data_IF_565427349177
#
_entry.id   IF_565427349177
#
_cell.length_a   1.000
_cell.length_b   1.000
_cell.length_c   1.000
_cell.angle_alpha   90.00
_cell.angle_beta   90.00
_cell.angle_gamma   90.00
#
_symmetry.space_group_name_H-M   'P 1'
#
loop_
_entity.id
_entity.type
_entity.pdbx_description
1 polymer ?
#
# COMPACT_ATOMS: atom_id res chain seq x y z
N UNK A 1 -7.20 15.66 -6.41
CA UNK A 1 -7.72 16.67 -7.70
C UNK A 1 -6.01 16.82 -8.73
N UNK A 2 -6.16 17.32 -9.78
CA UNK A 2 -4.53 17.41 -10.35
C UNK A 2 -4.97 18.71 -11.51
N UNK A 3 -4.12 19.38 -11.46
CA UNK A 3 -4.14 20.90 -12.59
C UNK A 3 -3.19 21.35 -13.49
N UNK A 4 -2.98 20.89 -14.85
CA UNK A 4 -2.66 21.58 -15.58
C UNK A 4 -2.27 23.29 -16.13
N UNK A 5 -0.98 23.44 -16.25
CA UNK A 5 -0.65 24.74 -16.21
C UNK A 5 0.07 25.15 -17.69
N UNK A 6 -0.01 24.84 -18.32
CA UNK A 6 0.82 24.13 -19.63
C UNK A 6 1.90 25.69 -20.25
N UNK A 7 1.26 26.71 -19.85
CA UNK A 7 1.71 28.06 -20.17
C UNK A 7 2.42 28.63 -18.90
N UNK A 8 2.88 27.57 -17.60
CA UNK A 8 3.25 28.44 -16.68
C UNK A 8 4.83 28.67 -16.45
N UNK A 9 4.90 29.99 -15.99
CA UNK A 9 6.63 29.94 -15.78
C UNK A 9 7.09 29.93 -14.36
N UNK A 10 8.37 29.41 -14.05
CA UNK A 10 8.75 29.04 -12.79
C UNK A 10 10.14 28.80 -13.15
N UNK A 11 10.98 29.98 -13.71
CA UNK A 11 12.76 29.64 -13.50
C UNK A 11 12.82 29.89 -15.11
N UNK A 12 12.01 29.17 -15.76
CA UNK A 12 11.94 29.01 -17.07
C UNK A 12 10.51 29.56 -18.45
N UNK A 13 10.91 29.84 -18.95
CA UNK A 13 9.57 30.40 -20.00
C UNK A 13 8.74 29.19 -20.59
N UNK A 14 7.45 28.95 -20.20
CA UNK A 14 6.42 27.98 -20.79
C UNK A 14 7.11 26.76 -20.68
N UNK A 15 7.91 26.45 -19.89
CA UNK A 15 7.88 25.54 -18.87
C UNK A 15 6.57 24.15 -18.49
N UNK A 16 5.88 24.87 -18.04
CA UNK A 16 4.50 24.39 -17.79
C UNK A 16 4.53 23.68 -16.27
N UNK A 17 3.66 23.57 -15.50
CA UNK A 17 3.49 23.11 -14.32
C UNK A 17 2.28 22.47 -14.27
N UNK A 18 2.15 21.23 -13.49
CA UNK A 18 0.87 20.03 -12.89
C UNK A 18 0.88 20.78 -11.71
N UNK A 19 -0.21 20.83 -10.95
CA UNK A 19 -0.55 21.53 -9.42
C UNK A 19 -1.44 20.05 -8.84
N UNK A 20 -0.72 19.77 -8.18
CA UNK A 20 -1.74 18.40 -7.27
C UNK A 20 -2.22 19.01 -5.58
N UNK A 21 -3.97 18.45 -5.64
CA UNK A 21 -4.28 18.95 -4.69
C UNK A 21 -5.02 17.61 -3.64
N UNK A 22 -4.89 17.61 -2.59
CA UNK A 22 -5.05 16.16 -1.95
C UNK A 22 -6.35 17.07 -1.62
N UNK A 23 -7.17 15.73 -1.38
CA UNK A 23 -8.55 15.42 -0.95
C UNK A 23 -8.73 15.81 0.34
N UNK A 24 -9.25 15.85 1.21
CA UNK A 24 -9.56 16.19 2.73
C UNK A 24 -11.05 16.38 2.88
N UNK A 25 -11.77 16.15 4.46
CA UNK A 25 -12.84 16.50 4.98
C UNK A 25 -12.60 17.74 5.23
N UNK A 26 -14.00 18.56 4.53
CA UNK A 26 -13.30 19.95 4.90
C UNK A 26 -13.35 21.18 3.59
N UNK A 27 -13.54 22.78 3.77
CA UNK A 27 -13.19 23.25 2.07
C UNK A 27 -12.24 22.96 1.57
N UNK A 28 -12.12 23.11 -0.22
CA UNK A 28 -10.87 22.85 -0.62
C UNK A 28 -10.04 23.75 -0.42
N UNK A 29 -9.28 23.04 -0.42
CA UNK A 29 -7.72 23.62 -0.05
C UNK A 29 -6.93 24.53 -1.37
N UNK A 30 -7.03 25.86 -1.85
CA UNK A 30 -6.65 26.62 -2.41
C UNK A 30 -4.83 26.86 -2.49
N UNK A 31 -4.42 26.21 -1.49
CA UNK A 31 -3.00 25.67 -1.84
C UNK A 31 -2.21 24.97 -2.26
N UNK A 32 -1.64 24.33 -3.68
CA UNK A 32 -1.25 23.09 -4.10
C UNK A 32 -0.09 22.17 -3.32
N UNK A 33 -0.41 20.88 -3.09
CA UNK A 33 -0.17 20.33 -2.08
C UNK A 33 1.16 19.91 -2.62
N UNK A 34 1.57 19.79 -3.77
CA UNK A 34 2.45 19.87 -5.00
C UNK A 34 2.67 19.89 -5.75
N UNK A 35 3.76 21.22 -6.48
CA UNK A 35 3.72 21.27 -7.90
C UNK A 35 4.66 20.78 -8.56
N UNK A 36 4.34 20.07 -9.45
CA UNK A 36 5.30 19.31 -10.87
C UNK A 36 5.94 19.98 -11.79
N UNK A 37 7.10 20.03 -12.27
CA UNK A 37 7.58 20.88 -13.13
C UNK A 37 8.89 20.21 -14.22
N UNK A 38 8.57 20.36 -15.36
CA UNK A 38 10.19 20.09 -16.38
C UNK A 38 11.15 20.39 -16.16
N UNK A 39 11.28 21.43 -15.58
CA UNK A 39 12.82 22.70 -15.54
C UNK A 39 13.06 22.68 -16.68
N UNK A 40 12.52 22.98 -17.90
CA UNK A 40 12.64 22.72 -19.34
C UNK A 40 11.72 24.01 -20.16
N UNK A 41 12.66 24.82 -20.66
CA UNK A 41 11.94 26.27 -20.97
C UNK A 41 11.19 25.64 -22.57
N UNK A 42 10.17 25.77 -22.78
CA UNK A 42 8.93 25.60 -24.08
C UNK A 42 8.63 23.81 -23.71
N UNK A 43 8.68 23.37 -23.03
CA UNK A 43 7.92 21.40 -22.49
C UNK A 43 6.53 21.81 -22.61
N UNK A 44 6.21 22.68 -22.23
CA UNK A 44 4.37 22.95 -22.01
C UNK A 44 4.27 21.77 -21.10
N UNK A 45 4.95 21.18 -20.05
CA UNK A 45 4.09 20.57 -18.89
C UNK A 45 2.67 20.63 -18.71
N UNK A 46 2.18 19.65 -18.46
CA UNK A 46 0.44 20.15 -18.00
C UNK A 46 -0.29 20.04 -18.98
N UNK A 47 -0.06 19.95 -20.35
CA UNK A 47 -0.95 20.03 -21.37
C UNK A 47 -2.14 18.89 -21.26
N UNK A 48 -1.59 18.00 -20.39
CA UNK A 48 -2.69 16.87 -20.40
C UNK A 48 -2.28 16.50 -18.92
N UNK A 49 -3.33 16.19 -17.78
CA UNK A 49 -2.79 15.49 -16.43
C UNK A 49 -4.21 14.37 -16.78
N UNK A 50 -3.49 13.70 -15.84
CA UNK A 50 -4.72 12.44 -15.47
C UNK A 50 -4.39 11.20 -13.98
N UNK A 51 -5.33 10.58 -13.40
CA UNK A 51 -4.60 10.02 -12.46
C UNK A 51 -4.25 8.83 -12.82
N UNK A 52 -3.38 8.21 -12.72
CA UNK A 52 -2.57 6.65 -12.90
C UNK A 52 -3.10 5.47 -12.68
N UNK A 53 -3.91 6.19 -11.47
CA UNK A 53 -3.89 4.45 -10.40
C UNK A 53 -2.63 4.53 -9.89
N UNK A 54 -2.38 3.24 -9.31
CA UNK A 54 -1.37 2.91 -8.35
C UNK A 54 -0.35 1.79 -8.96
N UNK A 55 0.16 2.72 -10.05
CA UNK A 55 1.02 2.00 -11.00
C UNK A 55 2.38 1.17 -10.46
N UNK A 56 3.09 1.74 -9.15
CA UNK A 56 3.93 1.07 -8.57
C UNK A 56 3.81 -0.13 -7.24
N UNK A 57 2.04 0.00 -7.12
CA UNK A 57 1.65 -0.91 -5.95
C UNK A 57 1.81 -0.27 -4.47
N UNK A 58 2.37 1.28 -4.22
CA UNK A 58 2.60 0.95 -2.32
C UNK A 58 1.19 1.82 -2.11
N UNK A 59 -0.20 2.12 -3.07
CA UNK A 59 -0.92 1.89 -2.19
C UNK A 59 -1.52 3.54 -2.53
N UNK A 60 -0.47 4.38 -3.00
CA UNK A 60 -0.88 5.39 -3.21
C UNK A 60 -1.45 5.72 -4.86
N UNK A 61 -2.18 6.48 -5.35
CA UNK A 61 -2.65 7.30 -6.23
C UNK A 61 -1.60 7.97 -7.09
N UNK A 62 -0.95 7.70 -7.86
CA UNK A 62 0.08 8.41 -9.18
C UNK A 62 -1.04 8.96 -9.75
N UNK A 63 0.00 10.29 -10.54
CA UNK A 63 -0.51 11.02 -11.77
C UNK A 63 0.86 10.54 -13.24
N UNK A 64 -0.38 11.09 -13.86
CA UNK A 64 0.69 10.99 -15.53
C UNK A 64 0.45 12.51 -15.89
N UNK A 65 1.30 13.17 -16.21
CA UNK A 65 1.50 14.68 -16.77
C UNK A 65 2.34 14.66 -18.38
N UNK A 66 1.67 15.02 -19.14
CA UNK A 66 2.32 15.10 -20.54
C UNK A 66 2.70 16.27 -20.84
N UNK A 67 4.19 16.25 -21.69
CA UNK A 67 4.59 17.62 -22.24
C UNK A 67 4.83 17.47 -23.85
N UNK A 68 3.71 17.96 -24.22
CA UNK A 68 3.96 17.32 -25.92
C UNK A 68 5.06 18.07 -26.46
N UNK A 69 6.10 19.37 -26.10
CA UNK A 69 7.03 19.79 -26.66
C UNK A 69 8.69 19.73 -26.05
N UNK A 70 8.25 18.28 -24.97
CA UNK A 70 9.63 17.99 -23.98
C UNK A 70 10.24 17.33 -24.99
N UNK A 71 11.59 18.29 -25.20
CA UNK A 71 13.03 17.78 -25.74
C UNK A 71 13.53 16.61 -24.88
N UNK A 72 14.17 15.45 -25.54
CA UNK A 72 14.51 14.41 -24.87
C UNK A 72 15.90 13.48 -25.60
N UNK A 73 16.79 14.45 -26.70
CA UNK A 73 17.39 13.98 -27.25
C UNK A 73 16.95 15.16 -28.85
N UNK A 74 15.64 14.40 -29.15
CA UNK A 74 15.15 14.99 -30.39
C UNK A 74 14.55 16.61 -29.99
N UNK A 75 14.12 17.41 -31.33
CA UNK A 75 13.63 18.48 -30.60
C UNK A 75 12.00 18.12 -30.83
N UNK A 76 11.39 18.80 -30.00
CA UNK A 76 10.01 18.56 -29.62
C UNK A 76 8.98 17.14 -29.84
N UNK A 77 9.93 15.77 -29.36
CA UNK A 77 9.65 14.90 -29.41
C UNK A 77 8.34 14.30 -28.63
N UNK A 78 8.07 15.41 -27.09
CA UNK A 78 7.50 14.80 -25.70
C UNK A 78 7.82 13.97 -25.12
N UNK A 79 6.98 14.33 -23.95
CA UNK A 79 7.03 13.25 -22.91
C UNK A 79 5.86 12.98 -22.23
N UNK A 80 5.85 11.82 -21.63
CA UNK A 80 4.83 11.68 -20.35
C UNK A 80 5.59 11.47 -19.05
N UNK A 81 5.56 12.22 -17.61
CA UNK A 81 5.74 12.01 -16.64
C UNK A 81 4.72 11.74 -15.46
N UNK A 82 5.42 10.06 -15.27
CA UNK A 82 4.66 9.35 -14.21
C UNK A 82 5.41 9.68 -13.02
N UNK A 83 4.68 10.05 -12.14
CA UNK A 83 5.09 10.67 -10.94
C UNK A 83 4.06 9.95 -9.85
N UNK A 84 4.45 9.16 -8.63
CA UNK A 84 4.24 8.46 -7.50
C UNK A 84 3.79 9.23 -6.52
N UNK A 85 2.71 8.40 -5.58
CA UNK A 85 2.02 9.37 -4.97
C UNK A 85 2.66 9.13 -3.62
N UNK A 86 2.94 10.13 -2.48
CA UNK A 86 3.83 9.70 -1.51
C UNK A 86 3.06 10.21 -0.32
N UNK A 87 3.03 9.67 0.95
CA UNK A 87 2.76 10.02 1.90
C UNK A 87 3.32 11.26 2.63
N UNK A 88 2.82 12.47 2.44
CA UNK A 88 3.84 13.14 3.55
C UNK A 88 3.25 12.61 5.05
N UNK A 89 3.99 11.56 5.39
CA UNK A 89 4.00 10.83 6.81
C UNK A 89 2.97 9.88 7.09
N UNK A 90 2.27 9.27 6.01
CA UNK A 90 1.70 8.06 6.14
C UNK A 90 2.26 7.05 5.46
N UNK A 91 3.27 6.44 6.00
CA UNK A 91 3.55 5.09 5.40
C UNK A 91 2.21 4.02 6.31
N UNK A 92 1.74 3.89 5.16
CA UNK A 92 0.34 2.87 5.78
C UNK A 92 1.44 1.50 5.24
N UNK A 93 2.42 1.00 6.67
CA UNK A 93 3.14 -0.63 6.09
C UNK A 93 2.16 -1.28 6.55
N UNK A 94 2.36 -2.50 6.22
CA UNK A 94 2.12 -3.36 6.67
C UNK A 94 3.00 -3.94 7.25
N UNK A 95 2.18 -4.83 8.52
CA UNK A 95 3.40 -5.24 9.97
C UNK A 95 3.28 -6.42 10.15
N UNK A 96 4.32 -6.65 10.42
CA UNK A 96 4.41 -8.57 11.07
C UNK A 96 4.68 -8.29 12.84
N UNK A 97 3.61 -9.23 13.46
CA UNK A 97 3.38 -9.05 15.07
C UNK A 97 3.59 -10.33 16.01
N UNK A 98 4.18 -10.81 16.13
CA UNK A 98 4.27 -11.93 17.77
C UNK A 98 3.15 -12.29 17.90
N UNK A 99 2.48 -13.38 18.07
CA UNK A 99 1.13 -14.12 18.24
C UNK A 99 0.16 -13.19 19.40
N UNK A 100 0.77 -12.78 20.11
CA UNK A 100 0.34 -11.61 21.25
C UNK A 100 -0.64 -10.39 20.26
N UNK A 101 0.00 -10.47 18.91
CA UNK A 101 -0.07 -8.88 18.17
C UNK A 101 0.26 -7.67 18.89
N UNK A 102 0.89 -7.45 19.52
CA UNK A 102 1.59 -6.54 19.95
C UNK A 102 3.32 -6.14 19.79
N UNK A 103 3.72 -7.05 19.76
CA UNK A 103 5.38 -7.01 19.78
C UNK A 103 5.50 -7.04 18.58
N UNK A 104 6.50 -6.23 17.23
CA UNK A 104 6.29 -5.72 16.24
C UNK A 104 7.67 -6.96 16.16
N UNK A 105 7.39 -7.63 14.85
CA UNK A 105 8.69 -8.81 14.24
C UNK A 105 9.55 -7.48 13.09
N UNK A 106 10.85 -8.24 13.27
CA UNK A 106 11.65 -7.62 12.15
C UNK A 106 11.53 -8.20 11.13
N UNK A 107 12.03 -7.99 9.73
CA UNK A 107 12.00 -9.05 8.69
C UNK A 107 13.30 -10.44 9.31
N UNK A 108 13.00 -11.50 8.31
CA UNK A 108 13.54 -12.69 9.03
C UNK A 108 13.30 -13.03 10.42
N UNK A 109 12.70 -12.11 11.54
CA UNK A 109 12.58 -12.75 13.23
C UNK A 109 11.49 -13.22 12.99
N UNK A 110 11.74 -14.24 14.38
CA UNK A 110 11.25 -15.06 14.97
C UNK A 110 9.75 -14.76 15.06
N UNK A 111 8.45 -15.70 14.76
CA UNK A 111 7.31 -16.00 15.69
C UNK A 111 7.68 -16.36 16.84
N UNK A 112 6.38 -15.97 17.80
CA UNK A 112 5.82 -16.41 19.37
C UNK A 112 5.91 -17.72 19.18
N UNK A 113 4.46 -18.19 18.19
CA UNK A 113 4.21 -19.71 18.01
C UNK A 113 4.81 -20.55 16.89
N UNK A 114 5.23 -21.58 17.02
CA UNK A 114 5.20 -22.13 16.20
C UNK A 114 4.50 -22.55 15.20
N UNK A 115 3.39 -21.93 14.96
CA UNK A 115 2.21 -22.27 13.64
C UNK A 115 1.45 -20.85 13.40
N UNK A 116 2.24 -19.60 13.63
CA UNK A 116 1.34 -18.44 13.35
C UNK A 116 2.08 -17.48 13.72
N UNK A 117 1.86 -16.16 13.03
CA UNK A 117 2.23 -15.12 13.38
C UNK A 117 1.15 -14.11 13.04
N UNK A 118 0.89 -12.84 13.11
CA UNK A 118 0.05 -11.43 13.19
C UNK A 118 0.48 -10.67 12.13
N UNK A 119 -0.47 -10.63 11.34
CA UNK A 119 -0.23 -9.52 10.20
C UNK A 119 -1.27 -8.54 10.51
N UNK A 120 -0.50 -6.79 10.52
CA UNK A 120 -1.67 -5.55 10.23
C UNK A 120 -1.52 -4.76 9.64
N UNK A 121 -1.86 -4.17 8.86
CA UNK A 121 -1.77 -2.98 8.00
C UNK A 121 -2.96 -1.86 8.55
N UNK A 122 -2.63 -0.52 8.32
CA UNK A 122 -3.68 0.63 8.57
C UNK A 122 -4.37 1.01 7.09
N UNK A 123 -5.79 0.87 7.61
CA UNK A 123 -6.20 1.03 6.23
C UNK A 123 -7.04 2.83 6.41
N UNK A 124 -7.07 3.36 5.83
CA UNK A 124 -8.32 4.50 5.21
C UNK A 124 -8.92 4.01 4.03
N UNK A 125 -10.14 5.10 4.23
CA UNK A 125 -11.09 4.62 2.95
C UNK A 125 -10.84 6.14 2.06
N UNK A 126 -10.67 5.95 0.64
CA UNK A 126 -10.81 6.93 -0.37
C UNK A 126 -11.74 7.57 -0.71
N UNK A 127 -13.17 7.61 -0.38
CA UNK A 127 -14.07 7.61 -0.05
C UNK A 127 -15.09 8.14 1.14
N UNK A 128 -14.31 7.90 2.39
CA UNK A 128 -14.74 8.42 3.44
C UNK A 128 -14.95 7.15 4.15
N UNK A 129 -16.57 7.10 5.09
CA UNK A 129 -16.45 5.79 5.91
C UNK A 129 -17.04 4.69 5.04
N UNK A 130 -16.06 3.83 5.22
CA UNK A 130 -16.90 2.42 5.09
C UNK A 130 -15.91 1.37 5.75
N UNK A 131 -16.41 -0.16 5.52
CA UNK A 131 -16.19 -1.28 6.14
C UNK A 131 -14.90 -1.86 5.60
N UNK A 132 -13.79 -2.38 6.20
CA UNK A 132 -12.78 -3.47 5.49
C UNK A 132 -12.59 -4.11 6.16
N UNK A 133 -12.09 -4.95 5.65
CA UNK A 133 -10.89 -6.32 6.61
C UNK A 133 -9.97 -6.73 5.69
N UNK A 134 -9.29 -7.60 5.99
CA UNK A 134 -7.33 -7.79 6.29
C UNK A 134 -7.36 -9.19 5.43
N UNK A 135 -7.15 -8.91 4.33
CA UNK A 135 -7.05 -10.66 3.26
C UNK A 135 -5.32 -10.47 3.34
N UNK A 136 -4.92 -11.79 4.04
CA UNK A 136 -3.48 -11.90 4.01
C UNK A 136 -3.14 -13.77 3.07
N UNK A 137 -2.08 -13.42 2.64
CA UNK A 137 -1.66 -14.41 1.88
C UNK A 137 -0.08 -14.78 2.11
N UNK A 138 0.01 -15.83 2.63
CA UNK A 138 1.33 -16.53 3.72
C UNK A 138 2.07 -17.32 2.82
N UNK A 139 3.09 -17.20 2.21
CA UNK A 139 3.58 -18.79 1.36
C UNK A 139 5.47 -19.41 1.75
N UNK A 140 5.30 -20.46 2.12
CA UNK A 140 6.37 -21.07 2.47
C UNK A 140 7.80 -20.21 1.51
N UNK A 141 9.08 -19.94 2.01
CA UNK A 141 10.01 -19.55 0.85
C UNK A 141 10.18 -20.73 -0.06
N UNK A 142 10.24 -19.59 -1.32
CA UNK A 142 10.77 -21.00 -2.29
C UNK A 142 9.41 -20.58 -3.38
N UNK A 143 8.30 -20.45 -2.27
CA UNK A 143 6.92 -20.65 -3.42
C UNK A 143 6.18 -19.26 -4.04
N UNK A 144 6.27 -19.61 -5.34
CA UNK A 144 5.48 -18.24 -5.48
C UNK A 144 3.99 -17.64 -4.82
N UNK A 145 3.44 -15.95 -4.77
CA UNK A 145 2.57 -16.05 -4.69
C UNK A 145 1.65 -16.35 -5.72
N UNK A 146 -0.06 -16.42 -5.17
CA UNK A 146 -0.96 -17.64 -6.05
C UNK A 146 -0.69 -19.35 -6.25
N UNK A 147 0.29 -19.69 -5.37
CA UNK A 147 0.61 -21.01 -5.67
C UNK A 147 0.00 -22.00 -4.47
N UNK A 148 -0.26 -23.36 -4.87
CA UNK A 148 -1.66 -23.64 -4.07
C UNK A 148 -0.52 -24.38 -2.77
N UNK A 149 0.99 -23.79 -2.22
CA UNK A 149 1.33 -23.87 -1.09
C UNK A 149 1.36 -22.76 -0.23
N UNK A 150 0.80 -22.05 -0.78
CA UNK A 150 0.18 -20.63 -0.01
C UNK A 150 -0.86 -20.82 0.86
N UNK A 151 -1.12 -19.97 2.04
CA UNK A 151 -2.11 -20.13 2.59
C UNK A 151 -2.97 -18.64 2.82
N UNK A 152 -4.08 -18.52 1.88
CA UNK A 152 -5.22 -17.25 1.84
C UNK A 152 -5.52 -17.05 2.90
N UNK A 153 -5.51 -16.12 4.01
CA UNK A 153 -6.98 -16.28 4.59
C UNK A 153 -7.28 -14.36 4.89
N UNK A 154 -8.56 -14.41 4.94
CA UNK A 154 -9.19 -13.08 5.21
C UNK A 154 -9.93 -13.18 6.41
N UNK A 155 -10.09 -11.76 7.27
CA UNK A 155 -10.49 -11.82 8.71
C UNK A 155 -12.16 -12.05 8.39
N UNK A 156 -13.06 -12.47 9.44
CA UNK A 156 -14.24 -12.98 9.37
C UNK A 156 -14.94 -11.45 9.64
N UNK A 157 -14.38 -10.69 10.39
CA UNK A 157 -14.97 -9.59 10.90
C UNK A 157 -14.62 -8.31 9.89
N UNK A 158 -15.62 -7.22 9.57
CA UNK A 158 -15.86 -6.32 8.95
C UNK A 158 -15.28 -5.17 10.21
N UNK A 159 -14.75 -4.31 10.01
CA UNK A 159 -13.73 -2.81 10.79
C UNK A 159 -14.47 -1.94 10.18
N UNK A 160 -15.37 -1.28 10.76
CA UNK A 160 -15.14 0.49 9.96
C UNK A 160 -14.12 1.39 10.68
N UNK A 161 -13.91 1.43 9.15
CA UNK A 161 -13.18 2.68 9.24
C UNK A 161 -12.77 4.10 9.49
N UNK A 162 -13.91 4.60 9.84
CA UNK A 162 -14.59 5.78 10.33
C UNK A 162 -14.43 6.80 9.48
N UNK A 163 -14.40 8.17 10.13
CA UNK A 163 -13.83 9.30 9.66
C UNK A 163 -12.06 9.71 10.19
N UNK A 164 -11.63 9.23 10.55
CA UNK A 164 -10.69 9.03 11.41
C UNK A 164 -9.15 9.46 10.07
N UNK A 165 -8.69 10.46 10.03
CA UNK A 165 -7.83 10.40 9.04
C UNK A 165 -6.32 9.67 8.68
N UNK A 166 -6.48 9.35 10.26
CA UNK A 166 -5.44 8.14 10.12
C UNK A 166 -5.90 6.47 9.94
N UNK A 167 -7.03 6.83 9.93
CA UNK A 167 -7.75 5.80 9.28
C UNK A 167 -7.48 4.63 10.51
N UNK A 168 -7.97 2.97 10.52
CA UNK A 168 -8.19 1.86 11.53
C UNK A 168 -7.19 1.11 11.18
N UNK A 169 -6.86 -0.03 12.33
CA UNK A 169 -5.36 -0.47 12.24
C UNK A 169 -6.24 -2.20 11.82
N UNK A 170 -6.74 -2.83 10.72
CA UNK A 170 -6.89 -4.14 10.47
C UNK A 170 -5.71 -5.02 10.48
N UNK A 171 -6.23 -6.39 11.44
CA UNK A 171 -5.33 -7.37 12.15
C UNK A 171 -5.89 -8.87 11.78
N UNK A 172 -5.07 -9.57 11.40
CA UNK A 172 -5.25 -11.16 11.15
C UNK A 172 -3.90 -11.74 12.00
N UNK A 173 -4.36 -12.65 12.15
CA UNK A 173 -3.93 -13.96 13.07
C UNK A 173 -3.63 -15.15 11.95
N UNK A 174 -2.54 -15.45 11.50
CA UNK A 174 -2.30 -16.67 11.02
C UNK A 174 -2.23 -17.61 11.87
N UNK A 175 -2.78 -18.63 11.44
CA UNK A 175 -2.61 -20.38 12.59
C UNK A 175 -2.72 -21.31 11.82
N UNK A 176 -2.01 -22.23 12.00
CA UNK A 176 -1.89 -23.90 11.67
C UNK A 176 -0.81 -23.71 10.17
N UNK A 177 0.29 -23.30 10.45
CA UNK A 177 1.45 -22.78 9.95
C UNK A 177 2.22 -23.90 10.14
N UNK A 178 3.02 -24.36 9.27
CA UNK A 178 4.23 -25.35 9.75
C UNK A 178 5.24 -24.83 10.47
N UNK A 179 5.78 -25.24 11.68
CA UNK A 179 6.33 -24.79 12.28
C UNK A 179 7.86 -24.95 11.46
N UNK A 180 8.95 -23.98 12.57
CA UNK A 180 10.55 -24.22 11.89
C UNK A 180 10.58 -23.60 10.28
N UNK A 181 9.65 -22.87 9.96
CA UNK A 181 9.56 -22.49 8.51
C UNK A 181 9.77 -21.79 8.61
N UNK A 182 10.52 -20.34 7.32
CA UNK A 182 10.31 -19.32 6.56
C UNK A 182 9.18 -19.00 6.13
N UNK A 183 8.42 -18.17 6.22
CA UNK A 183 7.54 -17.55 5.56
C UNK A 183 7.50 -15.99 4.80
N UNK A 184 7.34 -15.99 3.59
CA UNK A 184 7.11 -14.95 2.96
C UNK A 184 5.65 -14.32 2.85
N UNK A 185 4.71 -13.16 3.10
CA UNK A 185 3.53 -12.75 2.64
C UNK A 185 2.98 -11.44 2.09
N UNK A 186 1.92 -11.18 1.72
CA UNK A 186 1.79 -9.97 0.88
C UNK A 186 0.16 -10.04 1.69
N UNK A 187 -0.34 -8.59 1.80
CA UNK A 187 -1.76 -8.33 2.32
C UNK A 187 -2.53 -7.30 1.54
N UNK A 188 -4.36 -7.28 1.67
CA UNK A 188 -4.83 -6.26 0.98
C UNK A 188 -5.51 -6.02 2.32
N UNK A 189 -6.21 -4.57 1.63
CA UNK A 189 -7.70 -4.91 2.37
C UNK A 189 -8.63 -5.20 1.73
N UNK A 190 -9.59 -5.72 1.50
CA UNK A 190 -10.67 -5.68 0.92
C UNK A 190 -11.95 -4.85 1.35
N UNK A 191 -12.80 -4.19 0.86
CA UNK A 191 -13.78 -3.05 1.16
C UNK A 191 -15.10 -4.01 0.96
N UNK A 192 -16.17 -3.44 2.14
CA UNK A 192 -17.34 -4.08 1.94
C UNK A 192 -18.29 -3.77 0.89
N UNK A 193 -18.81 -5.29 0.30
CA UNK A 193 -20.06 -4.67 -0.76
C UNK A 193 -21.15 -4.04 -0.06
N UNK A 194 -21.93 -3.50 -0.47
CA UNK A 194 -22.99 -2.94 -0.36
C UNK A 194 -24.02 -3.60 1.04
N UNK A 195 -24.02 -5.05 0.35
CA UNK A 195 -25.06 -5.60 1.56
C UNK A 195 -24.27 -5.77 3.15
N UNK A 196 -23.53 -5.32 3.10
CA UNK A 196 -22.34 -5.15 4.45
C UNK A 196 -22.43 -4.01 4.66
N UNK A 197 -22.52 -2.70 4.12
CA UNK A 197 -23.08 -1.41 4.57
C UNK A 197 -23.64 -1.14 5.34
N UNK A 198 -23.27 -0.78 6.40
CA UNK A 198 -24.45 0.16 7.29
C UNK A 198 -24.60 1.48 6.85
N UNK A 199 -25.69 1.85 7.58
CA UNK A 199 -26.24 3.47 7.68
C UNK A 199 -25.26 4.65 7.36
N UNK A 200 -25.27 5.67 6.39
CA UNK A 200 -24.39 6.07 6.23
C UNK A 200 -23.16 5.89 5.15
N UNK A 201 -22.59 4.54 5.41
CA UNK A 201 -21.90 3.98 4.41
C UNK A 201 -21.67 4.50 2.86
N UNK A 202 -20.92 4.87 2.35
CA UNK A 202 -20.28 4.94 0.79
C UNK A 202 -20.56 4.23 0.04
N UNK A 203 -21.23 3.70 -1.02
CA UNK A 203 -20.92 2.63 -1.66
C UNK A 203 -19.10 2.00 -2.01
N UNK A 204 -19.15 0.71 -2.11
CA UNK A 204 -18.07 0.00 -1.87
C UNK A 204 -16.47 0.70 -2.74
N UNK A 205 -15.54 0.20 -2.72
CA UNK A 205 -15.05 1.31 -3.74
C UNK A 205 -14.07 0.30 -4.36
N UNK A 206 -14.23 0.76 -5.76
CA UNK A 206 -13.92 -0.08 -7.36
C UNK A 206 -12.58 0.35 -7.62
N UNK A 207 -11.91 -0.86 -7.21
CA UNK A 207 -12.01 -1.86 -7.11
C UNK A 207 -12.42 -2.42 -5.83
N UNK A 208 -13.05 -3.65 -5.43
CA UNK A 208 -13.45 -4.00 -4.51
C UNK A 208 -12.63 -4.49 -3.52
N UNK A 209 -10.88 -4.54 -3.91
CA UNK A 209 -9.55 -5.02 -2.71
C UNK A 209 -8.76 -3.85 -3.31
N UNK A 210 -7.79 -3.55 -2.29
CA UNK A 210 -7.17 -2.46 -2.52
C UNK A 210 -5.59 -3.59 -3.29
N UNK A 211 -4.49 -2.85 -3.73
CA UNK A 211 -3.51 -3.57 -3.89
C UNK A 211 -3.00 -4.36 -3.25
N UNK A 212 -1.95 -5.78 -3.12
CA UNK A 212 -1.33 -6.23 -2.45
C UNK A 212 0.03 -5.88 -2.06
N UNK A 213 0.00 -5.81 -1.07
CA UNK A 213 1.34 -4.75 -0.46
C UNK A 213 2.20 -6.16 0.57
N UNK A 214 3.27 -5.21 0.75
CA UNK A 214 4.54 -6.49 1.40
C UNK A 214 4.94 -5.61 2.07
N UNK A 215 5.76 -6.80 3.40
CA UNK A 215 6.38 -5.93 4.28
C UNK A 215 7.70 -5.24 3.56
N UNK A 216 7.89 -3.74 3.94
CA UNK A 216 8.97 -2.73 3.49
C UNK A 216 10.39 -3.44 3.87
N UNK A 217 11.43 -3.02 2.46
CA UNK A 217 12.30 -3.65 2.62
C UNK A 217 12.38 -4.87 2.26
N UNK A 218 11.89 -5.66 1.81
CA UNK A 218 11.74 -6.91 1.52
C UNK A 218 11.52 -7.68 -0.21
N UNK A 219 12.62 -7.92 -0.87
CA UNK A 219 12.59 -8.50 -1.89
C UNK A 219 12.94 -9.73 -1.64
N UNK A 220 11.35 -10.97 -1.67
CA UNK A 220 11.35 -11.86 -2.23
C UNK A 220 12.13 -13.24 -1.41
N UNK A 221 12.83 -13.16 -0.13
CA UNK A 221 13.54 -13.69 0.70
C UNK A 221 13.16 -14.16 1.63
N UNK A 222 11.74 -14.05 2.60
CA UNK A 222 11.05 -14.17 3.49
C UNK A 222 10.85 -13.39 4.74
N UNK A 223 9.84 -12.95 5.32
CA UNK A 223 9.71 -12.05 6.22
C UNK A 223 9.47 -12.24 7.45
N UNK A 224 8.99 -13.74 7.72
CA UNK A 224 8.87 -14.64 9.20
C UNK A 224 9.53 -15.62 9.38
N UNK A 225 9.90 -15.88 10.64
CA UNK A 225 9.94 -17.83 10.66
C UNK A 225 9.45 -18.10 12.12
N UNK A 226 8.34 -18.93 11.76
CA UNK A 226 7.28 -19.73 12.56
C UNK A 226 8.37 -20.72 14.14
N UNK A 227 8.67 -20.47 15.08
CA UNK A 227 9.08 -20.85 16.10
C UNK A 227 9.10 -22.69 15.95
N UNK A 228 10.23 -23.30 16.79
CA UNK A 228 9.99 -24.33 16.76
C UNK A 228 9.16 -25.15 17.57
N UNK A 229 8.48 -25.81 17.75
CA UNK A 229 7.58 -26.46 19.20
C UNK A 229 8.51 -26.91 20.31
N UNK A 230 7.65 -26.60 21.60
CA UNK A 230 8.77 -26.40 22.73
C UNK A 230 9.35 -27.89 22.62
N UNK A 231 8.62 -29.00 22.45
CA UNK A 231 8.94 -30.56 22.82
C UNK A 231 10.05 -30.83 21.76
N UNK A 232 10.03 -30.33 20.82
CA UNK A 232 11.43 -30.26 20.01
C UNK A 232 12.69 -29.59 20.73
N UNK A 233 12.37 -28.19 21.71
CA UNK A 233 13.30 -27.62 22.34
C UNK A 233 14.31 -28.35 23.34
N UNK A 234 12.83 -29.57 24.18
CA UNK A 234 13.37 -30.06 25.53
C UNK A 234 13.85 -31.46 25.03
N UNK A 235 14.23 -31.81 23.88
CA UNK A 235 14.78 -32.93 23.18
C UNK A 235 16.34 -32.94 22.19
N UNK A 236 15.95 -31.56 21.96
CA UNK A 236 17.17 -31.38 21.07
C UNK A 236 18.29 -31.03 21.89
N UNK A 237 18.16 -30.55 23.52
CA UNK A 237 19.67 -30.31 24.28
C UNK A 237 20.08 -31.38 25.32
N UNK A 238 19.86 -32.65 24.81
CA UNK A 238 20.12 -34.05 25.44
C UNK A 238 20.28 -33.38 27.08
N UNK A 239 19.65 -34.16 28.39
CA UNK A 239 20.00 -34.22 29.19
C UNK A 239 21.29 -35.23 29.26
N UNK A 240 22.50 -34.63 29.34
CA UNK A 240 23.62 -34.86 29.61
C UNK A 240 23.78 -35.44 31.15
#
# INVERSE_FOLDING_TARGET
MIVGAWFYDNGQAREGAAFVYFGGAGAFNSTADAQLESNQAGASLGNSVAGAGDVNGDGFADVIVGAYVYDNGDDNEGAAFVYHGTTRGRLVLASQYRSDGTNPVQPWGLSQRSDGFVVAIQATSPRGRERARLQVEACPNGAAFGSLLCDIRTASTWVDLGTNPLGSTLVLSLTGLSPDRVYHWRARVQYASLSVAAPGVIAPANPPAGPWRRLFANADVGDIRTNTPLLELIFKDGFE
#
